data_IF_338116255669
#
_entry.id   IF_338116255669
#
_cell.length_a   1.000
_cell.length_b   1.000
_cell.length_c   1.000
_cell.angle_alpha   90.00
_cell.angle_beta   90.00
_cell.angle_gamma   90.00
#
_symmetry.space_group_name_H-M   'P 1'
#
loop_
_entity.id
_entity.type
_entity.pdbx_description
1 polymer ?
#
# COMPACT_ATOMS: atom_id res chain seq x y z
N UNK A 1 11.76 14.79 -38.64
CA UNK A 1 11.82 14.85 -37.09
C UNK A 1 12.48 16.02 -35.90
N UNK A 2 11.44 16.77 -35.67
CA UNK A 2 12.14 18.12 -34.98
C UNK A 2 13.36 17.48 -33.85
N UNK A 3 14.25 18.34 -33.20
CA UNK A 3 14.83 17.99 -31.85
C UNK A 3 13.87 17.85 -30.88
N UNK A 4 12.77 18.47 -31.14
CA UNK A 4 11.39 18.67 -30.00
C UNK A 4 10.79 17.49 -29.59
N UNK A 5 11.00 16.82 -31.22
CA UNK A 5 10.02 15.45 -30.84
C UNK A 5 11.08 14.10 -30.52
N UNK A 6 12.95 14.75 -30.27
CA UNK A 6 13.00 13.45 -29.82
C UNK A 6 13.92 13.79 -28.57
N UNK A 7 13.79 15.41 -28.37
CA UNK A 7 13.79 15.07 -26.59
C UNK A 7 12.69 14.66 -25.88
N UNK A 8 11.62 14.89 -25.97
CA UNK A 8 9.96 14.38 -25.51
C UNK A 8 10.28 12.72 -25.75
N UNK A 9 10.44 12.45 -26.43
CA UNK A 9 10.87 10.65 -26.46
C UNK A 9 11.90 10.15 -25.57
N UNK A 10 12.93 10.96 -25.18
CA UNK A 10 14.18 10.24 -24.68
C UNK A 10 13.64 10.50 -22.86
N UNK A 11 13.20 11.93 -22.25
CA UNK A 11 12.71 12.29 -21.42
C UNK A 11 11.37 10.86 -20.79
N UNK A 12 10.28 11.10 -22.30
CA UNK A 12 9.51 9.54 -21.81
C UNK A 12 9.82 8.44 -21.61
N UNK A 13 10.94 7.85 -22.21
CA UNK A 13 11.49 6.81 -22.04
C UNK A 13 12.08 6.75 -20.96
N UNK A 14 13.23 7.56 -20.54
CA UNK A 14 14.06 7.46 -19.17
C UNK A 14 13.11 7.74 -18.21
N UNK A 15 11.74 8.28 -17.98
CA UNK A 15 11.12 8.54 -16.69
C UNK A 15 10.36 6.87 -16.72
N UNK A 16 10.05 6.11 -17.68
CA UNK A 16 9.09 4.77 -17.69
C UNK A 16 9.68 4.17 -16.99
N UNK A 17 11.51 3.92 -17.56
CA UNK A 17 12.04 2.87 -16.94
C UNK A 17 12.38 2.85 -15.45
N UNK A 18 12.32 4.34 -14.75
CA UNK A 18 12.44 4.35 -13.51
C UNK A 18 11.48 4.27 -12.85
N UNK A 19 10.43 4.20 -13.18
CA UNK A 19 9.39 4.10 -12.69
C UNK A 19 8.56 2.48 -12.64
N UNK A 20 8.61 1.59 -11.06
CA UNK A 20 8.03 0.64 -10.86
C UNK A 20 6.95 0.46 -11.79
N UNK A 21 6.30 -0.91 -12.40
CA UNK A 21 5.08 -1.39 -13.01
C UNK A 21 4.25 -1.38 -12.28
N UNK A 22 3.07 -0.79 -12.09
CA UNK A 22 2.20 -0.71 -11.17
C UNK A 22 2.04 -2.25 -10.87
N UNK A 23 1.90 -2.69 -9.89
CA UNK A 23 1.91 -4.16 -9.59
C UNK A 23 0.54 -4.69 -9.87
N UNK A 24 0.18 -5.52 -11.08
CA UNK A 24 -0.56 -6.61 -11.03
C UNK A 24 -0.80 -7.28 -9.65
N UNK A 25 -2.01 -7.19 -9.29
CA UNK A 25 -2.02 -8.16 -8.06
C UNK A 25 -1.68 -7.10 -6.38
N UNK A 26 -2.51 -6.39 -6.57
CA UNK A 26 -2.40 -5.53 -5.04
C UNK A 26 -3.74 -5.52 -4.42
N UNK A 27 -4.20 -6.66 -3.66
CA UNK A 27 -5.18 -7.39 -3.05
C UNK A 27 -5.96 -6.12 -2.51
N UNK A 28 -5.57 -5.14 -1.49
CA UNK A 28 -6.24 -4.26 -0.92
C UNK A 28 -5.85 -5.20 0.30
N UNK A 29 -4.99 -6.28 0.67
CA UNK A 29 -4.78 -6.84 2.04
C UNK A 29 -3.69 -5.84 3.11
N UNK A 30 -4.68 -6.13 4.23
CA UNK A 30 -3.24 -5.21 5.22
C UNK A 30 -1.82 -5.66 5.72
N UNK A 31 -0.93 -4.93 5.22
CA UNK A 31 0.50 -5.68 6.14
C UNK A 31 0.56 -5.64 7.62
N UNK A 32 0.71 -6.39 8.29
CA UNK A 32 0.87 -6.46 9.37
C UNK A 32 2.13 -6.96 9.95
N UNK A 33 2.20 -5.59 10.82
CA UNK A 33 3.60 -4.67 11.46
C UNK A 33 3.90 -5.14 12.74
N UNK A 34 5.07 -5.48 13.35
CA UNK A 34 5.83 -5.32 14.29
C UNK A 34 6.61 -3.97 14.74
N UNK A 35 6.30 -3.07 15.88
CA UNK A 35 6.61 -2.22 16.30
C UNK A 35 7.58 -2.12 17.13
N UNK A 36 8.81 -1.05 17.28
CA UNK A 36 9.70 -1.00 18.43
C UNK A 36 9.44 -1.51 19.61
N UNK A 37 7.89 -0.77 19.99
CA UNK A 37 7.61 -1.70 21.50
C UNK A 37 6.94 -2.87 21.69
N UNK A 38 7.21 -3.88 20.57
CA UNK A 38 6.77 -5.42 20.20
C UNK A 38 5.22 -5.13 20.14
N UNK A 39 4.69 -3.92 19.84
CA UNK A 39 3.08 -4.29 19.31
C UNK A 39 3.13 -4.41 18.05
N UNK A 40 2.23 -5.71 17.38
CA UNK A 40 1.77 -6.12 16.50
C UNK A 40 0.62 -4.82 15.71
N UNK A 41 0.53 -4.51 14.88
CA UNK A 41 -0.67 -3.69 13.99
C UNK A 41 -0.65 -4.23 12.62
N UNK A 42 -2.19 -4.64 12.45
CA UNK A 42 -2.42 -4.43 11.12
C UNK A 42 -2.34 -2.79 10.45
N UNK A 43 -1.72 -2.05 9.19
CA UNK A 43 -1.34 -1.36 8.96
C UNK A 43 -2.37 -1.52 7.68
N UNK A 44 -3.11 0.15 7.19
CA UNK A 44 -3.47 0.86 6.10
C UNK A 44 -2.72 0.62 5.25
N UNK A 45 -2.83 -0.70 3.95
CA UNK A 45 -1.63 -0.92 2.94
C UNK A 45 -1.58 0.81 1.89
N UNK A 46 -2.57 1.45 1.81
CA UNK A 46 -2.62 2.85 1.41
C UNK A 46 -1.87 3.69 1.77
N UNK A 47 -2.02 3.85 2.96
CA UNK A 47 -1.33 5.18 3.95
C UNK A 47 -0.30 4.96 4.78
N UNK A 48 0.02 3.55 5.23
CA UNK A 48 0.72 3.00 6.07
C UNK A 48 0.61 3.27 7.50
N UNK A 49 -0.85 3.83 7.73
CA UNK A 49 -1.04 4.22 9.24
C UNK A 49 -1.85 2.74 10.35
N UNK A 50 -1.44 3.02 11.29
CA UNK A 50 -1.88 1.73 12.20
C UNK A 50 -3.63 1.85 12.14
N UNK A 51 -3.99 1.14 11.97
CA UNK A 51 -5.34 0.39 11.80
C UNK A 51 -6.07 -0.51 13.03
N UNK A 52 -5.49 -1.49 13.28
CA UNK A 52 -6.38 -2.45 13.78
C UNK A 52 -4.95 -2.88 14.54
N UNK A 53 -4.92 -2.60 16.19
CA UNK A 53 -3.67 -4.06 17.06
C UNK A 53 -4.24 -5.16 17.06
N UNK A 54 -3.59 -6.08 16.75
CA UNK A 54 -3.03 -7.55 16.87
C UNK A 54 -2.46 -8.12 18.31
N UNK A 55 -3.53 -8.78 19.05
CA UNK A 55 -3.05 -9.32 19.91
C UNK A 55 -2.37 -10.81 19.37
N UNK A 56 -1.90 -11.05 20.74
CA UNK A 56 -1.22 -13.14 20.70
C UNK A 56 -2.51 -13.98 20.27
N UNK A 57 -3.49 -13.93 20.58
CA UNK A 57 -5.14 -14.49 20.51
C UNK A 57 -5.88 -14.09 18.84
N UNK A 58 -5.66 -12.79 18.81
CA UNK A 58 -6.33 -12.19 17.54
C UNK A 58 -6.27 -13.58 16.33
N UNK A 59 -7.24 -13.77 16.12
CA UNK A 59 -7.59 -14.21 14.72
C UNK A 59 -9.07 -13.46 13.53
N UNK A 60 -8.76 -13.62 12.69
CA UNK A 60 -8.90 -11.89 11.81
C UNK A 60 -9.48 -13.56 10.58
N UNK A 61 -10.33 -13.51 10.26
CA UNK A 61 -10.91 -13.66 8.94
C UNK A 61 -11.95 -12.60 7.90
N UNK A 62 -11.68 -12.27 6.95
CA UNK A 62 -11.72 -11.77 5.95
C UNK A 62 -12.97 -10.47 6.51
N UNK A 63 -12.43 -9.77 6.99
CA UNK A 63 -12.35 -8.29 8.15
C UNK A 63 -12.15 -7.55 7.23
N UNK A 64 -13.63 -6.86 6.38
CA UNK A 64 -13.37 -5.62 5.61
C UNK A 64 -13.03 -4.49 6.44
N UNK A 65 -12.38 -3.52 6.00
CA UNK A 65 -12.73 -2.40 7.32
C UNK A 65 -12.01 -0.93 6.59
N UNK A 66 -12.34 0.19 6.87
CA UNK A 66 -12.40 1.20 6.19
C UNK A 66 -11.32 2.26 7.26
N UNK A 67 -10.48 2.96 6.19
CA UNK A 67 -9.04 3.68 6.62
C UNK A 67 -9.95 4.63 7.46
N UNK A 68 -9.27 4.76 8.94
CA UNK A 68 -9.90 6.27 9.44
C UNK A 68 -8.72 7.53 9.28
N UNK A 69 -7.98 7.38 8.50
CA UNK A 69 -6.78 8.38 8.43
C UNK A 69 -7.75 9.38 7.60
N UNK A 70 -7.79 10.39 7.77
CA UNK A 70 -9.05 11.98 7.41
C UNK A 70 -8.61 11.68 5.67
N UNK A 71 -7.39 11.57 4.70
CA UNK A 71 -7.27 11.75 3.64
C UNK A 71 -7.16 10.24 2.88
N UNK A 72 -7.16 9.67 3.59
CA UNK A 72 -7.19 7.69 3.07
C UNK A 72 -8.88 7.41 2.67
N UNK A 73 -9.56 7.28 3.77
CA UNK A 73 -10.91 6.50 3.58
C UNK A 73 -11.12 5.49 2.75
N UNK A 74 -10.08 4.68 2.41
CA UNK A 74 -9.87 3.24 1.29
C UNK A 74 -10.31 2.50 2.27
N UNK A 75 -11.29 0.98 1.65
CA UNK A 75 -11.61 0.65 2.32
C UNK A 75 -10.68 -1.43 1.99
N UNK A 76 -9.93 -1.51 2.90
CA UNK A 76 -9.43 -2.74 3.05
C UNK A 76 -8.95 -3.73 3.64
N UNK A 77 -9.00 -5.34 3.89
CA UNK A 77 -8.54 -6.64 3.99
C UNK A 77 -7.88 -6.64 5.09
N UNK A 78 -8.13 -7.31 6.10
CA UNK A 78 -7.37 -7.84 7.17
C UNK A 78 -7.76 -9.33 7.43
N UNK A 79 -6.45 -9.82 7.63
CA UNK A 79 -6.75 -11.50 7.59
C UNK A 79 -5.51 -11.82 8.45
N UNK A 80 -5.66 -12.20 9.36
CA UNK A 80 -4.71 -12.90 10.68
C UNK A 80 -5.09 -14.14 11.67
N UNK A 81 -4.29 -15.23 10.92
CA UNK A 81 -4.18 -16.65 11.30
C UNK A 81 -3.49 -16.69 12.84
#
# INVERSE_FOLDING_TARGET
MSMRDVINTIEHDAFSRCMNLPQDGFDGQADIKTFPDGSRWAVCPYCGKKALKILPETRIENLTMKCRGSNCKKDFYVTVK
#
